data_IF_302948902998
#
_entry.id   IF_302948902998
#
_cell.length_a   1.000
_cell.length_b   1.000
_cell.length_c   1.000
_cell.angle_alpha   90.00
_cell.angle_beta   90.00
_cell.angle_gamma   90.00
#
_symmetry.space_group_name_H-M   'P 1'
#
loop_
_entity.id
_entity.type
_entity.pdbx_description
1 polymer ?
#
# COMPACT_ATOMS: atom_id res chain seq x y z
N UNK A 1 23.66 -20.17 -2.18
CA UNK A 1 22.20 -19.87 -1.99
C UNK A 1 21.47 -19.10 -3.01
N UNK A 2 20.61 -19.75 -3.78
CA UNK A 2 19.83 -19.21 -4.85
C UNK A 2 18.80 -18.07 -4.32
N UNK A 3 18.61 -17.01 -4.68
CA UNK A 3 17.56 -15.86 -4.24
C UNK A 3 16.46 -16.33 -4.57
N UNK A 4 16.03 -17.35 -5.32
CA UNK A 4 14.62 -17.83 -5.43
C UNK A 4 14.26 -18.57 -4.46
N UNK A 5 15.06 -18.87 -3.80
CA UNK A 5 14.78 -20.01 -2.58
C UNK A 5 14.44 -19.03 -1.32
N UNK A 6 15.42 -17.77 -1.24
CA UNK A 6 14.74 -16.76 0.27
C UNK A 6 13.92 -16.00 0.17
N UNK A 7 13.20 -15.37 -1.83
CA UNK A 7 12.01 -14.86 -2.17
C UNK A 7 10.98 -15.68 -1.55
N UNK A 8 11.13 -17.06 -2.13
CA UNK A 8 9.88 -18.10 -1.66
C UNK A 8 9.44 -18.10 0.09
N UNK A 9 10.40 -17.97 1.39
CA UNK A 9 10.43 -18.17 2.41
C UNK A 9 10.03 -16.46 3.27
N UNK A 10 10.38 -15.57 2.11
CA UNK A 10 9.05 -14.27 2.67
C UNK A 10 8.21 -14.48 2.13
N UNK A 11 7.70 -14.65 1.03
CA UNK A 11 6.57 -15.01 0.46
C UNK A 11 5.51 -15.46 1.36
N UNK A 12 6.04 -16.52 1.89
CA UNK A 12 5.50 -17.32 2.64
C UNK A 12 5.70 -17.14 4.16
N UNK A 13 6.51 -15.88 4.50
CA UNK A 13 6.11 -16.00 5.82
C UNK A 13 5.29 -14.58 6.11
N UNK A 14 4.81 -13.25 5.18
CA UNK A 14 3.82 -12.54 5.42
C UNK A 14 2.06 -13.13 5.32
N UNK A 15 2.13 -14.01 4.76
CA UNK A 15 0.63 -14.91 4.24
C UNK A 15 0.62 -15.86 5.53
N UNK A 16 1.31 -16.42 5.88
CA UNK A 16 1.34 -17.38 6.94
C UNK A 16 1.44 -16.44 8.26
N UNK A 17 1.84 -15.77 8.35
CA UNK A 17 1.43 -14.65 9.83
C UNK A 17 -0.13 -13.91 9.47
N UNK A 18 -0.49 -13.92 8.23
CA UNK A 18 -1.63 -13.76 8.23
C UNK A 18 -2.87 -15.01 8.29
N UNK A 19 -2.20 -16.28 8.38
CA UNK A 19 -3.06 -17.24 8.10
C UNK A 19 -2.99 -18.06 9.76
N UNK A 20 -1.66 -17.91 10.45
CA UNK A 20 -1.54 -18.66 11.70
C UNK A 20 -2.14 -18.38 12.99
N UNK A 21 -3.39 -17.86 12.52
CA UNK A 21 -4.44 -18.04 14.03
C UNK A 21 -4.02 -17.90 15.10
N UNK A 22 -2.40 -16.88 15.35
CA UNK A 22 -2.44 -16.04 16.51
C UNK A 22 -3.51 -15.20 16.08
N UNK A 23 -4.38 -15.00 16.61
CA UNK A 23 -5.60 -13.76 17.21
C UNK A 23 -4.95 -12.44 17.69
N UNK A 24 -4.25 -11.75 16.54
CA UNK A 24 -3.88 -10.72 15.49
C UNK A 24 -5.60 -10.18 15.93
N UNK A 25 -5.86 -9.17 16.71
CA UNK A 25 -6.88 -8.36 16.40
C UNK A 25 -6.65 -8.02 15.50
N UNK A 26 -7.47 -8.46 14.04
CA UNK A 26 -7.51 -7.58 12.79
C UNK A 26 -8.15 -6.31 12.61
N UNK A 27 -7.59 -5.29 13.28
CA UNK A 27 -8.11 -4.02 13.32
C UNK A 27 -8.14 -3.60 12.07
N UNK A 28 -9.71 -2.82 12.02
CA UNK A 28 -10.16 -2.43 10.57
C UNK A 28 -8.86 -1.26 9.84
N UNK A 29 -8.27 -1.37 9.02
CA UNK A 29 -7.57 -0.56 8.29
C UNK A 29 -7.91 0.40 7.18
N UNK A 30 -7.47 1.41 7.85
CA UNK A 30 -7.87 2.85 6.53
C UNK A 30 -6.29 2.94 5.45
N UNK A 31 -6.56 2.89 4.86
CA UNK A 31 -5.22 3.18 3.72
C UNK A 31 -5.80 4.35 3.13
N UNK A 32 -4.69 5.02 2.50
CA UNK A 32 -4.98 5.91 1.81
C UNK A 32 -3.61 6.56 1.09
N UNK A 33 -4.05 6.71 -0.60
CA UNK A 33 -3.23 7.08 -1.77
C UNK A 33 -2.61 8.50 -1.56
N UNK A 34 -1.61 9.08 -1.82
CA UNK A 34 -1.15 10.25 -2.15
C UNK A 34 -0.25 10.43 -3.23
N UNK A 35 -0.50 11.19 -4.12
CA UNK A 35 0.11 11.12 -5.46
C UNK A 35 1.44 12.40 -5.62
N UNK A 36 2.62 12.63 -5.75
CA UNK A 36 3.54 14.02 -5.62
C UNK A 36 3.18 14.70 -6.92
N UNK A 37 2.50 15.97 -6.57
CA UNK A 37 1.92 16.54 -7.35
C UNK A 37 2.84 18.07 -7.68
N UNK A 38 3.21 18.60 -8.66
CA UNK A 38 3.61 19.83 -9.01
C UNK A 38 2.93 21.10 -9.25
N UNK A 39 2.67 21.96 -8.15
CA UNK A 39 1.34 22.85 -9.09
C UNK A 39 2.47 23.91 -9.16
N UNK A 40 3.30 24.31 -9.71
CA UNK A 40 4.16 25.57 -10.39
C UNK A 40 4.68 26.25 -9.24
N UNK A 41 4.21 26.36 -7.86
CA UNK A 41 5.01 26.94 -7.20
C UNK A 41 5.49 26.10 -6.12
N UNK A 42 5.17 24.69 -5.52
CA UNK A 42 5.62 23.76 -4.91
C UNK A 42 4.96 21.91 -5.24
N UNK A 43 5.52 21.57 -5.09
CA UNK A 43 6.04 19.53 -5.30
C UNK A 43 5.14 19.25 -4.04
N UNK A 44 4.12 19.09 -3.84
CA UNK A 44 3.22 18.77 -2.61
C UNK A 44 3.09 17.13 -2.83
N UNK A 45 2.61 16.34 -1.79
CA UNK A 45 2.19 15.43 -1.66
C UNK A 45 0.36 15.30 -1.40
N UNK A 46 -0.29 14.78 -2.27
CA UNK A 46 -1.69 15.36 -2.45
C UNK A 46 -2.58 14.55 -1.91
N UNK A 47 -3.67 14.15 -1.28
CA UNK A 47 -4.92 12.98 -1.44
C UNK A 47 -5.14 12.70 -2.42
N UNK A 48 -4.94 11.56 -3.41
CA UNK A 48 -5.96 11.02 -4.26
C UNK A 48 -6.93 9.89 -4.18
N UNK A 49 -7.02 9.35 -3.72
CA UNK A 49 -7.67 7.82 -3.31
C UNK A 49 -7.65 7.42 -1.61
N UNK A 50 -8.76 6.65 -0.83
CA UNK A 50 -8.73 6.20 -0.02
C UNK A 50 -9.63 4.93 0.05
N UNK A 51 -9.65 4.13 1.16
CA UNK A 51 -9.97 2.66 1.24
C UNK A 51 -10.33 2.48 2.78
N UNK A 52 -11.96 2.61 2.84
CA UNK A 52 -12.10 1.55 4.24
C UNK A 52 -13.40 0.83 3.88
N UNK A 53 -12.74 -0.51 3.60
CA UNK A 53 -13.80 -1.58 2.86
C UNK A 53 -14.01 -0.98 1.65
N UNK A 54 -14.27 0.21 1.01
CA UNK A 54 -14.77 0.55 0.26
C UNK A 54 -13.98 1.38 -0.22
N UNK A 55 -13.46 1.29 -1.82
CA UNK A 55 -12.48 2.59 -2.72
C UNK A 55 -13.01 4.30 -2.49
N UNK A 56 -12.69 4.95 -2.34
CA UNK A 56 -12.98 6.46 -2.80
C UNK A 56 -11.82 7.28 -3.18
N UNK A 57 -12.06 8.09 -4.80
CA UNK A 57 -11.12 9.05 -5.21
C UNK A 57 -11.48 9.79 -4.92
N UNK A 58 -10.76 11.26 -4.90
CA UNK A 58 -10.70 12.79 -4.41
C UNK A 58 -11.09 13.46 -6.74
N UNK A 59 -12.10 13.78 -7.03
CA UNK A 59 -12.53 14.29 -7.98
C UNK A 59 -11.72 15.93 -7.77
N UNK A 60 -10.70 16.32 -8.44
CA UNK A 60 -9.74 17.09 -8.05
C UNK A 60 -10.74 18.60 -9.17
N UNK A 61 -11.36 18.63 -10.32
CA UNK A 61 -12.39 19.56 -10.51
C UNK A 61 -13.93 19.72 -9.66
N UNK A 62 -14.06 18.85 -9.42
CA UNK A 62 -15.15 18.88 -8.16
C UNK A 62 -14.89 19.20 -6.56
N UNK A 63 -13.57 18.95 -6.27
CA UNK A 63 -13.18 19.11 -4.89
C UNK A 63 -14.11 18.07 -4.22
N UNK A 64 -14.61 17.13 -4.69
CA UNK A 64 -15.40 15.89 -3.96
C UNK A 64 -14.97 14.39 -3.68
N UNK A 65 -15.22 13.79 -2.86
CA UNK A 65 -14.91 12.20 -3.04
C UNK A 65 -15.98 11.74 -3.79
N UNK A 66 -16.03 10.89 -4.22
CA UNK A 66 -16.29 9.41 -5.45
C UNK A 66 -17.68 8.71 -4.47
N UNK A 67 -18.84 8.43 -4.77
CA UNK A 67 -19.13 7.17 -3.66
C UNK A 67 -18.40 6.09 -3.85
N UNK A 68 -18.61 5.37 -2.25
CA UNK A 68 -17.87 4.66 -1.86
C UNK A 68 -17.82 3.01 -3.08
N UNK A 69 -17.04 2.39 -3.40
CA UNK A 69 -16.94 1.60 -4.33
C UNK A 69 -16.48 0.28 -4.30
N UNK A 70 -16.69 -0.66 -5.05
CA UNK A 70 -15.68 -1.83 -4.79
C UNK A 70 -14.84 -1.48 -5.50
N UNK A 71 -13.57 -1.84 -5.37
CA UNK A 71 -12.19 -1.44 -6.32
C UNK A 71 -12.18 -2.76 -7.60
N UNK A 72 -11.76 -1.83 -8.80
CA UNK A 72 -11.59 -2.45 -9.72
C UNK A 72 -10.33 -2.61 -10.44
N UNK A 73 -9.20 -3.78 -10.37
CA UNK A 73 -7.85 -3.39 -10.49
C UNK A 73 -7.70 -4.06 -12.05
N UNK A 74 -6.97 -3.21 -12.71
CA UNK A 74 -6.09 -3.66 -13.92
C UNK A 74 -5.32 -4.64 -13.72
N UNK A 75 -5.23 -5.60 -14.68
CA UNK A 75 -4.43 -6.87 -14.35
C UNK A 75 -2.86 -6.45 -14.78
N UNK A 76 -2.57 -5.70 -15.46
CA UNK A 76 -1.24 -5.07 -15.77
C UNK A 76 -0.43 -4.60 -14.56
N UNK A 77 -1.51 -3.68 -13.64
CA UNK A 77 -1.11 -3.02 -12.83
C UNK A 77 -0.67 -4.18 -11.60
N UNK A 78 -1.73 -5.16 -11.63
CA UNK A 78 -1.01 -6.14 -10.46
C UNK A 78 0.35 -7.02 -10.70
N UNK A 79 0.50 -7.49 -12.12
CA UNK A 79 1.63 -7.81 -13.08
C UNK A 79 2.99 -7.10 -12.71
N UNK A 80 2.73 -5.51 -12.91
CA UNK A 80 3.85 -4.78 -12.17
C UNK A 80 3.75 -4.68 -10.93
N UNK A 81 3.10 -4.61 -10.14
CA UNK A 81 3.21 -4.44 -8.38
C UNK A 81 4.30 -5.81 -7.95
N UNK A 82 3.68 -7.19 -8.62
CA UNK A 82 4.05 -8.21 -8.33
C UNK A 82 5.68 -8.22 -8.63
N UNK A 83 5.98 -7.74 -9.92
CA UNK A 83 7.06 -7.48 -10.32
C UNK A 83 8.20 -6.67 -9.46
N UNK A 84 7.63 -5.32 -9.18
CA UNK A 84 8.19 -4.46 -8.22
C UNK A 84 8.25 -5.08 -6.79
N UNK A 85 7.29 -5.81 -5.74
CA UNK A 85 7.58 -6.55 -4.69
C UNK A 85 8.48 -7.50 -4.96
N UNK A 86 9.26 -8.27 -5.64
CA UNK A 86 9.76 -8.90 -5.49
C UNK A 86 11.07 -9.11 -5.20
N UNK A 87 11.42 -7.10 -5.71
CA UNK A 87 12.79 -6.68 -5.62
C UNK A 87 12.54 -5.73 -4.49
N UNK A 88 11.78 -5.45 -4.02
CA UNK A 88 11.37 -4.23 -3.21
C UNK A 88 12.57 -4.86 -1.81
N UNK A 89 13.13 -3.85 -0.94
CA UNK A 89 13.15 -4.43 0.71
C UNK A 89 11.64 -4.31 1.27
N UNK A 90 12.18 -5.18 1.94
CA UNK A 90 11.19 -5.61 3.15
C UNK A 90 11.80 -4.52 4.54
N UNK A 91 11.53 -3.51 5.03
CA UNK A 91 11.65 -3.44 6.78
C UNK A 91 10.48 -3.34 7.62
N UNK A 92 10.61 -4.85 8.07
CA UNK A 92 9.42 -5.44 8.74
C UNK A 92 9.90 -5.22 10.79
N UNK A 93 8.57 -4.92 11.17
CA UNK A 93 8.86 -4.65 12.38
C UNK A 93 9.83 -3.27 12.81
N UNK A 94 9.63 -2.08 12.57
CA UNK A 94 10.99 -1.31 13.03
C UNK A 94 10.02 -0.85 14.57
N UNK A 95 11.10 -0.04 14.78
CA UNK A 95 10.93 0.64 16.06
C UNK A 95 11.46 2.00 15.22
N UNK A 96 10.00 2.63 14.56
CA UNK A 96 10.18 3.79 14.25
C UNK A 96 8.84 4.82 14.98
N UNK A 97 8.88 6.06 14.93
CA UNK A 97 7.77 6.64 15.98
C UNK A 97 7.71 8.06 15.47
N UNK A 98 7.98 8.61 13.93
CA UNK A 98 7.99 9.52 13.04
C UNK A 98 8.22 9.39 11.80
N UNK A 99 7.80 10.36 10.80
CA UNK A 99 8.08 9.87 9.26
C UNK A 99 9.55 10.37 8.86
N UNK A 100 10.41 11.14 9.68
CA UNK A 100 11.64 11.72 9.41
C UNK A 100 12.67 10.10 9.81
N UNK A 101 12.05 9.61 10.87
CA UNK A 101 13.05 8.62 10.99
C UNK A 101 12.78 7.05 10.31
N UNK A 102 11.96 7.23 9.25
CA UNK A 102 10.89 6.07 7.97
C UNK A 102 11.89 6.41 7.16
N UNK A 103 12.41 7.62 6.50
CA UNK A 103 12.93 7.76 5.06
C UNK A 103 14.23 8.18 5.12
#
# INVERSE_FOLDING_TARGET
MDDAELNSKSDILIVSRMLDGQTMTSLPMFCQMNRLTDTGSEVIWMETARWIKFEEFLDEDANRWSKPHVPSLCLSALTTLRRELKHAPFYLDPEVTDFTSLV
#
